data_IF_131793604908
#
_entry.id   IF_131793604908
#
_cell.length_a   1.000
_cell.length_b   1.000
_cell.length_c   1.000
_cell.angle_alpha   90.00
_cell.angle_beta   90.00
_cell.angle_gamma   90.00
#
_symmetry.space_group_name_H-M   'P 1'
#
loop_
_entity.id
_entity.type
_entity.pdbx_description
1 polymer ?
#
# COMPACT_ATOMS: atom_id res chain seq x y z
N UNK A 1 88.15 -16.71 6.87
CA UNK A 1 86.30 -17.40 6.41
C UNK A 1 85.18 -16.77 6.92
N UNK A 2 84.84 -16.09 6.24
CA UNK A 2 83.51 -14.99 6.80
C UNK A 2 82.66 -14.88 6.38
N UNK A 3 81.52 -14.94 7.41
CA UNK A 3 80.42 -15.84 7.18
C UNK A 3 79.72 -14.66 6.55
N UNK A 4 78.89 -14.72 5.46
CA UNK A 4 77.77 -13.87 5.01
C UNK A 4 76.72 -14.09 5.39
N UNK A 5 75.71 -12.79 6.29
CA UNK A 5 74.41 -13.03 6.59
C UNK A 5 73.70 -12.64 5.47
N UNK A 6 72.79 -12.93 4.85
CA UNK A 6 71.68 -12.70 3.87
C UNK A 6 70.06 -12.44 4.77
N UNK A 7 70.01 -11.27 4.68
CA UNK A 7 68.43 -10.44 5.08
C UNK A 7 67.95 -10.90 4.24
N UNK A 8 66.74 -11.82 4.31
CA UNK A 8 65.23 -11.80 4.04
C UNK A 8 64.81 -11.21 3.96
N UNK A 9 64.39 -10.35 3.49
CA UNK A 9 63.15 -8.64 3.70
C UNK A 9 61.68 -9.54 2.78
N UNK A 10 61.19 -9.97 3.98
CA UNK A 10 59.67 -10.18 3.54
C UNK A 10 58.85 -9.34 3.36
N UNK A 11 57.99 -8.89 2.25
CA UNK A 11 57.47 -7.62 1.94
C UNK A 11 56.02 -8.32 2.43
N UNK A 12 55.38 -7.93 3.49
CA UNK A 12 53.61 -8.34 4.13
C UNK A 12 53.26 -7.60 2.90
N UNK A 13 52.63 -8.16 1.86
CA UNK A 13 51.27 -7.61 0.79
C UNK A 13 49.81 -7.89 1.61
N UNK A 14 49.77 -6.50 2.45
CA UNK A 14 48.31 -6.29 3.13
C UNK A 14 47.31 -6.61 2.12
N UNK A 15 46.80 -7.47 1.92
CA UNK A 15 45.30 -7.78 0.60
C UNK A 15 44.58 -7.07 1.45
N UNK A 16 44.01 -5.79 1.24
CA UNK A 16 42.73 -5.01 1.52
C UNK A 16 41.60 -5.61 0.95
N UNK A 17 41.11 -6.43 2.24
CA UNK A 17 39.58 -7.24 1.42
C UNK A 17 38.38 -6.09 1.46
N UNK A 18 38.64 -5.32 0.45
CA UNK A 18 37.01 -4.67 0.14
C UNK A 18 36.36 -5.97 0.23
N UNK A 19 35.39 -6.02 1.19
CA UNK A 19 34.00 -6.51 1.46
C UNK A 19 33.29 -6.15 0.72
N UNK A 20 32.82 -6.69 -0.38
CA UNK A 20 32.04 -6.82 -1.11
C UNK A 20 30.68 -5.83 -0.22
N UNK A 21 30.33 -4.89 0.09
CA UNK A 21 28.81 -4.79 0.69
C UNK A 21 27.70 -5.17 0.08
N UNK A 22 27.23 -6.26 0.95
CA UNK A 22 25.75 -7.05 0.53
C UNK A 22 24.95 -6.12 0.37
N UNK A 23 24.10 -5.95 -0.66
CA UNK A 23 22.97 -5.31 -0.83
C UNK A 23 21.91 -5.39 -0.05
N UNK A 24 21.40 -4.43 1.19
CA UNK A 24 20.49 -4.63 1.74
C UNK A 24 19.26 -5.08 1.54
N UNK A 25 18.45 -6.24 1.26
CA UNK A 25 17.17 -6.19 0.92
C UNK A 25 15.72 -5.88 1.56
N UNK A 26 15.17 -5.27 1.08
CA UNK A 26 13.97 -4.66 1.65
C UNK A 26 12.59 -5.40 0.67
N UNK A 27 11.91 -6.82 2.00
CA UNK A 27 10.48 -6.74 1.40
C UNK A 27 10.22 -5.80 1.33
N UNK A 28 8.93 -5.41 0.50
CA UNK A 28 8.01 -4.82 0.15
C UNK A 28 6.73 -4.95 -0.11
N UNK A 29 6.08 -5.85 0.90
CA UNK A 29 4.11 -6.71 1.21
C UNK A 29 3.42 -5.59 0.65
N UNK A 30 2.57 -5.55 -0.34
CA UNK A 30 1.42 -5.07 -1.68
C UNK A 30 0.34 -6.13 -1.12
N UNK A 31 -0.93 -5.07 -1.16
CA UNK A 31 -2.13 -5.63 -0.90
C UNK A 31 -3.14 -6.56 -1.81
N UNK A 32 -2.48 -5.86 -3.33
CA UNK A 32 -3.27 -5.69 -4.89
C UNK A 32 -2.10 -7.01 -5.47
N UNK A 33 -3.26 -7.58 -6.34
CA UNK A 33 -2.20 -8.06 -7.90
C UNK A 33 -0.89 -7.31 -8.28
N UNK A 34 -0.40 -8.35 -9.11
CA UNK A 34 0.80 -7.34 -9.52
C UNK A 34 0.71 -6.73 -10.73
N UNK A 35 -0.30 -6.77 -11.08
CA UNK A 35 -1.32 -5.56 -12.76
C UNK A 35 -1.79 -4.80 -12.20
N UNK A 36 -1.71 -4.37 -10.95
CA UNK A 36 -2.82 -3.34 -10.60
C UNK A 36 -1.46 -2.40 -9.99
N UNK A 37 -1.79 -1.07 -10.89
CA UNK A 37 -0.82 0.21 -10.80
C UNK A 37 -0.95 0.57 -9.67
N UNK A 38 -0.91 0.12 -8.77
CA UNK A 38 -0.21 0.83 -7.30
C UNK A 38 1.10 -0.28 -7.16
N UNK A 39 0.51 -1.83 -7.65
CA UNK A 39 1.89 -2.36 -7.33
C UNK A 39 3.02 -2.65 -8.43
N UNK A 40 2.49 -1.44 -9.71
CA UNK A 40 3.55 -1.68 -10.60
C UNK A 40 4.12 -0.16 -10.24
N UNK A 41 3.45 0.70 -9.78
CA UNK A 41 3.88 2.26 -9.16
C UNK A 41 5.02 1.84 -8.12
N UNK A 42 4.84 1.10 -7.16
CA UNK A 42 5.74 0.43 -6.16
C UNK A 42 6.47 -0.29 -6.57
N UNK A 43 6.85 -1.38 -7.84
CA UNK A 43 7.66 -2.04 -8.43
C UNK A 43 8.90 -1.17 -9.04
N UNK A 44 8.01 -0.16 -10.07
CA UNK A 44 9.08 1.13 -10.60
C UNK A 44 9.58 1.63 -9.73
N UNK A 45 9.03 2.01 -8.64
CA UNK A 45 10.06 2.65 -6.90
C UNK A 45 10.98 2.19 -6.32
N UNK A 46 10.94 0.35 -6.48
CA UNK A 46 11.69 -0.44 -6.20
C UNK A 46 13.04 -0.21 -7.03
N UNK A 47 13.02 -0.29 -8.63
CA UNK A 47 13.83 -0.22 -9.34
C UNK A 47 14.68 1.29 -9.05
N UNK A 48 13.92 2.29 -9.11
CA UNK A 48 14.38 3.67 -9.11
C UNK A 48 14.93 3.71 -7.94
N UNK A 49 14.78 3.18 -6.54
CA UNK A 49 15.82 3.19 -5.54
C UNK A 49 16.72 1.99 -5.50
N UNK A 50 16.98 0.97 -6.02
CA UNK A 50 18.23 0.22 -6.29
C UNK A 50 19.07 0.72 -7.48
N UNK A 51 18.85 1.56 -8.40
CA UNK A 51 19.64 2.17 -9.64
C UNK A 51 19.96 3.54 -8.54
N UNK A 52 19.31 3.94 -7.67
CA UNK A 52 19.86 5.33 -7.00
C UNK A 52 21.07 5.20 -5.88
N UNK A 53 20.78 4.12 -5.28
CA UNK A 53 21.69 3.66 -4.46
C UNK A 53 22.79 2.52 -4.97
N UNK A 54 22.97 2.50 -6.25
CA UNK A 54 23.89 1.77 -7.01
C UNK A 54 23.64 0.31 -6.18
N UNK A 55 22.62 0.06 -5.98
CA UNK A 55 22.54 -1.40 -5.87
C UNK A 55 22.62 -1.81 -4.49
N UNK A 56 23.36 -0.59 -3.28
CA UNK A 56 23.24 -0.89 -1.80
C UNK A 56 21.96 -1.13 -1.25
N UNK A 57 20.62 -0.92 -1.79
CA UNK A 57 19.39 -1.10 -1.44
C UNK A 57 18.58 -1.96 -2.64
N UNK A 58 18.03 -2.94 -2.01
CA UNK A 58 17.40 -3.71 -2.92
C UNK A 58 15.75 -3.96 -2.68
N UNK A 59 14.94 -3.15 -3.25
CA UNK A 59 13.55 -3.76 -2.89
C UNK A 59 13.01 -4.89 -3.70
N UNK A 60 12.48 -5.84 -3.14
CA UNK A 60 11.75 -6.67 -3.43
C UNK A 60 10.04 -6.75 -3.34
N UNK A 61 9.18 -6.92 -4.17
CA UNK A 61 8.08 -6.66 -4.34
C UNK A 61 7.00 -8.16 -4.10
N UNK A 62 6.47 -7.84 -2.88
CA UNK A 62 5.58 -9.19 -2.53
C UNK A 62 3.82 -8.54 -2.84
N UNK A 63 3.24 -8.92 -4.31
CA UNK A 63 1.92 -8.81 -4.51
C UNK A 63 0.83 -9.39 -4.02
N UNK A 64 -0.13 -9.18 -4.06
CA UNK A 64 -1.19 -9.93 -3.34
C UNK A 64 -1.54 -10.46 -2.56
N UNK A 65 -1.14 -9.63 -1.25
CA UNK A 65 -0.89 -10.26 0.20
C UNK A 65 -0.13 -11.38 -0.24
N UNK A 66 0.57 -12.00 -0.83
CA UNK A 66 1.92 -13.28 -1.01
C UNK A 66 2.76 -13.20 0.33
N UNK A 67 3.13 -12.06 0.77
CA UNK A 67 3.61 -11.57 2.15
C UNK A 67 3.72 -11.84 3.54
N UNK A 68 2.52 -10.76 3.30
CA UNK A 68 1.44 -10.72 4.54
C UNK A 68 0.02 -10.25 3.99
N UNK A 69 -1.06 -10.72 4.39
CA UNK A 69 -2.53 -10.56 3.94
C UNK A 69 -2.74 -8.93 4.42
N UNK A 70 -3.32 -8.24 3.52
CA UNK A 70 -3.34 -6.71 3.05
C UNK A 70 -3.64 -6.03 4.53
N UNK A 71 -4.68 -6.78 6.07
CA UNK A 71 -5.07 -6.14 6.53
C UNK A 71 -3.93 -6.16 7.91
N UNK A 72 -2.33 -6.82 7.74
CA UNK A 72 -1.36 -6.99 8.79
C UNK A 72 -0.13 -6.11 8.24
N UNK A 73 -0.50 -5.91 6.84
CA UNK A 73 0.71 -5.13 6.05
C UNK A 73 1.48 -3.42 7.52
N UNK A 74 0.32 -3.47 7.55
CA UNK A 74 0.74 -1.66 8.30
C UNK A 74 1.70 -2.50 9.46
N UNK A 75 1.24 -3.61 10.61
CA UNK A 75 1.20 -4.05 11.15
C UNK A 75 2.45 -4.36 11.42
N UNK A 76 2.99 -5.46 9.97
CA UNK A 76 4.19 -6.26 9.80
C UNK A 76 5.37 -5.11 9.61
N UNK A 77 5.17 -3.84 8.93
CA UNK A 77 6.11 -2.60 8.67
C UNK A 77 6.54 -2.05 10.28
N UNK A 78 5.42 -1.93 11.18
CA UNK A 78 5.52 -1.01 12.33
C UNK A 78 6.23 -1.47 13.21
N UNK A 79 6.24 -3.32 13.34
CA UNK A 79 6.99 -3.87 14.18
C UNK A 79 8.45 -4.36 13.60
N UNK A 80 8.57 -3.80 12.10
CA UNK A 80 10.01 -4.17 11.89
C UNK A 80 10.03 -5.63 10.90
N UNK A 81 9.30 -6.67 10.86
CA UNK A 81 8.85 -7.59 10.03
C UNK A 81 8.99 -7.57 8.69
N UNK A 82 8.74 -6.53 8.07
CA UNK A 82 9.34 -5.88 6.70
C UNK A 82 9.47 -4.46 6.94
N UNK A 83 10.82 -3.94 6.51
CA UNK A 83 11.20 -2.74 6.51
C UNK A 83 10.34 -1.97 5.70
N UNK A 84 9.56 -1.90 4.88
CA UNK A 84 8.75 -1.04 3.63
C UNK A 84 7.67 -1.54 3.50
N UNK A 85 6.60 -0.98 3.02
CA UNK A 85 4.98 -1.43 2.67
C UNK A 85 4.13 -0.75 2.38
N UNK A 86 3.50 -1.09 1.91
CA UNK A 86 1.73 -0.21 1.36
C UNK A 86 0.63 -0.61 1.70
N UNK A 87 -0.23 0.28 1.69
CA UNK A 87 -1.54 0.22 2.77
C UNK A 87 -2.30 1.13 2.14
N UNK A 88 -3.52 1.04 2.30
CA UNK A 88 -4.89 1.64 2.29
C UNK A 88 -4.92 2.13 3.72
N UNK A 89 -4.72 3.40 3.78
CA UNK A 89 -4.64 4.02 5.39
C UNK A 89 -6.17 4.26 6.02
N UNK A 90 -7.08 4.18 5.59
CA UNK A 90 -8.36 4.55 5.40
C UNK A 90 -8.69 3.35 6.51
N UNK A 91 -8.39 1.68 5.96
CA UNK A 91 -8.24 0.57 6.60
C UNK A 91 -8.51 0.75 8.38
N UNK A 92 -7.43 1.63 8.60
CA UNK A 92 -7.27 1.51 9.98
C UNK A 92 -7.46 3.08 10.58
N UNK A 93 -8.15 3.51 10.32
CA UNK A 93 -9.29 4.97 10.61
C UNK A 93 -9.57 4.68 12.52
N UNK A 94 -10.12 3.39 12.49
CA UNK A 94 -9.90 3.06 13.74
C UNK A 94 -9.22 3.35 14.95
N UNK A 95 -7.57 3.46 14.23
CA UNK A 95 -6.45 3.43 15.17
C UNK A 95 -6.23 5.17 15.04
N UNK A 96 -6.56 5.82 14.45
CA UNK A 96 -6.63 7.55 14.11
C UNK A 96 -7.24 8.10 12.98
N UNK A 97 -8.36 8.69 13.31
CA UNK A 97 -8.62 9.63 12.63
C UNK A 97 -8.29 10.01 11.30
N UNK A 98 -7.37 10.38 11.42
CA UNK A 98 -6.89 11.20 10.49
C UNK A 98 -6.28 9.99 9.05
N UNK A 99 -6.05 8.54 8.95
CA UNK A 99 -6.46 7.80 8.55
C UNK A 99 -7.53 7.61 7.48
N UNK A 100 -8.68 8.23 7.57
CA UNK A 100 -9.07 8.23 6.83
C UNK A 100 -9.89 9.70 6.29
N UNK A 101 -9.11 10.40 6.18
CA UNK A 101 -9.16 12.11 5.69
C UNK A 101 -9.55 12.18 4.16
N UNK A 102 -8.93 10.99 3.42
CA UNK A 102 -9.24 10.43 2.18
C UNK A 102 -10.58 9.95 1.84
N UNK A 103 -11.67 9.83 2.52
CA UNK A 103 -12.54 8.40 2.55
C UNK A 103 -13.47 9.85 3.01
N UNK A 104 -13.75 10.70 3.38
CA UNK A 104 -14.99 12.03 3.41
C UNK A 104 -15.76 12.04 2.00
N UNK A 105 -16.78 11.87 2.11
CA UNK A 105 -18.07 11.58 0.67
C UNK A 105 -17.66 13.30 0.66
N UNK A 106 -17.71 13.19 -0.76
CA UNK A 106 -18.30 14.72 -1.42
C UNK A 106 -16.82 15.71 -1.05
N UNK A 107 -15.91 15.65 -0.30
CA UNK A 107 -14.61 16.17 0.11
C UNK A 107 -13.55 16.75 -1.19
N UNK A 108 -13.27 15.66 -1.18
CA UNK A 108 -12.22 15.80 -2.61
C UNK A 108 -12.99 14.62 -3.67
N UNK A 109 -13.29 15.12 -4.66
CA UNK A 109 -14.14 14.48 -5.88
C UNK A 109 -13.14 14.21 -6.73
N UNK A 110 -12.14 15.04 -7.45
CA UNK A 110 -11.24 14.96 -8.50
C UNK A 110 -9.82 14.71 -7.76
N UNK A 111 -8.39 14.19 -9.31
CA UNK A 111 -7.71 14.39 -8.48
C UNK A 111 -6.78 15.08 -8.09
N UNK A 112 -7.02 16.60 -8.79
CA UNK A 112 -6.43 18.08 -8.08
C UNK A 112 -7.02 17.80 -6.28
N UNK A 113 -8.13 17.51 -6.20
CA UNK A 113 -8.53 17.99 -4.77
C UNK A 113 -8.27 17.08 -3.89
N UNK A 114 -8.09 15.78 -4.49
CA UNK A 114 -7.30 14.84 -3.63
C UNK A 114 -5.50 15.04 -3.24
N UNK A 115 -4.96 15.63 -4.31
CA UNK A 115 -3.65 16.61 -4.33
C UNK A 115 -4.09 17.38 -3.26
N UNK A 116 -4.35 18.09 -3.61
CA UNK A 116 -4.40 19.05 -2.12
C UNK A 116 -5.01 18.87 -1.09
N UNK A 117 -5.48 17.95 -0.88
CA UNK A 117 -6.07 17.25 0.42
C UNK A 117 -5.01 16.45 0.87
N UNK A 118 -4.61 15.66 0.14
CA UNK A 118 -3.26 14.86 0.78
C UNK A 118 -2.22 16.03 1.23
N UNK A 119 -1.81 17.17 0.21
CA UNK A 119 -0.58 17.92 0.72
C UNK A 119 -1.15 18.43 2.44
N UNK A 120 -2.31 19.06 2.37
CA UNK A 120 -2.94 19.81 3.56
C UNK A 120 -2.86 18.48 4.74
N UNK A 121 -3.02 17.51 4.20
CA UNK A 121 -2.94 16.36 5.62
C UNK A 121 -1.22 15.90 5.69
N UNK A 122 -0.92 16.33 5.20
CA UNK A 122 0.83 14.81 5.39
C UNK A 122 1.30 15.59 6.43
N UNK A 123 1.54 16.51 7.05
CA UNK A 123 2.78 17.04 8.24
C UNK A 123 1.58 16.21 9.36
N UNK A 124 0.32 16.32 9.70
CA UNK A 124 -0.37 15.63 10.42
C UNK A 124 -0.30 13.70 10.42
N UNK A 125 -0.45 13.69 9.16
CA UNK A 125 -0.15 12.11 8.68
C UNK A 125 1.03 11.30 9.10
N UNK A 126 2.19 12.42 9.01
CA UNK A 126 3.39 12.31 8.89
C UNK A 126 3.84 11.93 10.61
N UNK A 127 3.46 12.74 11.30
CA UNK A 127 3.28 12.61 12.87
C UNK A 127 3.11 11.23 13.20
N UNK A 128 1.70 11.19 12.99
CA UNK A 128 0.94 10.22 13.48
C UNK A 128 1.68 8.82 12.94
N UNK A 129 2.00 8.87 11.90
CA UNK A 129 2.95 7.45 11.81
C UNK A 129 3.77 7.62 12.13
N UNK A 130 4.66 8.16 12.60
CA UNK A 130 6.69 8.29 13.19
C UNK A 130 5.86 8.02 14.74
N UNK A 131 4.98 8.73 15.16
CA UNK A 131 4.52 8.03 16.95
C UNK A 131 3.63 6.52 16.45
N UNK A 132 3.77 5.99 15.81
CA UNK A 132 3.66 4.40 15.30
C UNK A 132 4.87 3.28 14.47
N UNK A 133 6.37 4.09 15.26
CA UNK A 133 7.20 3.78 14.59
C UNK A 133 7.14 3.54 12.73
N UNK A 134 6.67 4.65 12.33
CA UNK A 134 6.55 4.51 10.81
C UNK A 134 7.03 5.69 10.00
N UNK A 135 7.45 5.63 8.67
CA UNK A 135 8.11 6.81 7.76
C UNK A 135 7.36 6.93 6.73
N UNK A 136 6.29 8.33 6.94
CA UNK A 136 5.68 8.15 5.36
C UNK A 136 6.49 8.53 4.21
N UNK A 137 6.64 7.91 2.83
CA UNK A 137 7.18 7.73 2.25
C UNK A 137 6.64 8.98 0.71
N UNK A 138 5.25 7.95 0.70
CA UNK A 138 4.76 8.68 -0.58
C UNK A 138 2.98 8.19 -0.95
N UNK A 139 2.29 8.84 -1.13
CA UNK A 139 0.80 8.30 -1.67
C UNK A 139 0.30 7.99 -2.88
N UNK A 140 -0.19 7.26 -3.10
CA UNK A 140 -0.81 6.91 -4.77
C UNK A 140 -2.41 7.21 -4.45
N UNK A 141 -3.14 8.48 -5.39
CA UNK A 141 -4.60 7.46 -5.16
C UNK A 141 -5.19 7.01 -5.56
N UNK A 142 -6.51 6.41 -5.55
CA UNK A 142 -7.61 5.31 -6.39
C UNK A 142 -8.10 6.40 -7.25
N UNK A 143 -8.83 6.12 -8.64
CA UNK A 143 -9.51 7.04 -9.05
C UNK A 143 -11.16 7.00 -8.48
N UNK A 144 -12.10 8.18 -8.70
CA UNK A 144 -13.20 8.20 -7.75
C UNK A 144 -13.96 7.09 -7.82
N UNK A 145 -14.28 7.03 -6.41
CA UNK A 145 -15.25 5.73 -5.90
C UNK A 145 -16.57 5.71 -6.57
N UNK A 146 -17.13 4.58 -7.05
CA UNK A 146 -18.32 4.40 -7.51
C UNK A 146 -19.22 3.11 -6.90
N UNK A 147 -20.00 2.80 -7.39
CA UNK A 147 -21.41 1.91 -6.70
C UNK A 147 -21.50 0.78 -7.86
N UNK A 148 -20.85 -0.80 -7.63
CA UNK A 148 -21.29 -1.76 -8.26
C UNK A 148 -22.60 -2.56 -7.60
N UNK A 149 -23.32 -3.00 -8.79
CA UNK A 149 -24.63 -3.74 -8.11
C UNK A 149 -25.03 -4.86 -9.12
N UNK A 150 -25.46 -6.05 -8.90
CA UNK A 150 -26.59 -6.69 -9.77
C UNK A 150 -27.49 -6.35 -10.58
N UNK A 151 -28.22 -5.19 -10.20
CA UNK A 151 -29.45 -4.47 -10.94
C UNK A 151 -29.26 -3.21 -11.07
N UNK A 152 -30.52 -2.64 -11.21
CA UNK A 152 -30.19 -1.28 -11.93
C UNK A 152 -31.05 -0.62 -10.16
N UNK A 153 -29.78 0.86 -9.81
CA UNK A 153 -30.24 1.06 -8.57
C UNK A 153 -30.90 2.47 -9.47
N UNK A 154 -32.19 2.88 -8.96
CA UNK A 154 -32.54 4.54 -8.87
C UNK A 154 -32.86 5.18 -7.99
N UNK A 155 -32.53 4.28 -6.62
CA UNK A 155 -32.49 5.60 -5.65
C UNK A 155 -31.78 4.37 -4.68
N UNK A 156 -32.26 5.47 -3.47
CA UNK A 156 -31.19 4.63 -1.94
C UNK A 156 -31.78 3.44 -1.21
N UNK A 157 -33.44 3.30 -1.62
CA UNK A 157 -33.90 2.14 -1.21
C UNK A 157 -33.85 1.11 -1.79
N UNK A 158 -33.06 1.11 -3.12
CA UNK A 158 -33.04 -0.17 -3.83
C UNK A 158 -31.61 -1.35 -3.66
N UNK A 159 -30.81 0.05 -2.84
CA UNK A 159 -29.96 -0.78 -2.51
C UNK A 159 -30.44 -1.64 -0.81
N UNK A 160 -31.64 -1.70 0.08
CA UNK A 160 -31.95 -2.35 0.55
C UNK A 160 -31.38 -3.46 0.58
N UNK A 161 -31.25 -4.54 1.57
CA UNK A 161 -31.10 -5.91 1.74
C UNK A 161 -29.58 -6.52 1.01
N UNK A 162 -29.19 -5.74 0.12
CA UNK A 162 -27.88 -6.12 -0.23
C UNK A 162 -26.81 -6.36 0.32
N UNK A 163 -26.35 -7.54 0.14
CA UNK A 163 -24.62 -8.09 0.70
C UNK A 163 -23.39 -7.41 0.02
N UNK A 164 -22.99 -6.56 0.56
CA UNK A 164 -21.90 -5.19 0.41
C UNK A 164 -21.03 -5.51 1.23
N UNK A 165 -19.92 -5.87 0.08
CA UNK A 165 -17.94 -5.85 0.53
C UNK A 165 -17.93 -4.82 0.72
N UNK A 166 -17.73 -4.46 2.24
CA UNK A 166 -16.46 -3.07 2.62
C UNK A 166 -15.31 -3.85 2.71
N UNK A 167 -14.42 -2.32 2.82
CA UNK A 167 -12.90 -2.34 3.14
C UNK A 167 -12.56 -1.31 4.16
N UNK A 168 -13.53 -0.77 4.55
CA UNK A 168 -12.94 0.01 6.02
C UNK A 168 -14.35 0.26 6.68
N UNK A 169 -14.53 0.84 7.51
CA UNK A 169 -15.41 1.02 8.20
C UNK A 169 -16.28 2.30 8.17
N UNK A 170 -15.94 3.27 7.08
CA UNK A 170 -16.42 4.30 6.34
C UNK A 170 -17.84 3.54 5.62
N UNK A 171 -16.96 2.49 5.03
CA UNK A 171 -17.95 2.02 3.80
C UNK A 171 -18.62 0.95 4.16
N UNK A 172 -18.24 0.28 5.36
CA UNK A 172 -19.65 -0.74 6.24
C UNK A 172 -20.84 0.36 6.92
N UNK A 173 -19.95 1.64 7.80
CA UNK A 173 -20.98 2.84 7.81
C UNK A 173 -22.26 2.95 6.92
N UNK A 174 -21.40 3.44 5.72
CA UNK A 174 -22.44 3.96 4.91
C UNK A 174 -23.71 2.48 4.27
N UNK A 175 -22.63 1.65 4.02
CA UNK A 175 -23.62 0.24 3.83
C UNK A 175 -24.86 0.08 4.91
N UNK A 176 -24.13 0.36 6.29
CA UNK A 176 -25.63 0.17 7.25
C UNK A 176 -26.70 1.17 6.94
N UNK A 177 -26.51 2.65 6.62
CA UNK A 177 -26.91 3.55 6.45
C UNK A 177 -28.30 3.52 5.61
N UNK A 178 -27.33 2.52 4.48
CA UNK A 178 -28.56 2.56 2.84
C UNK A 178 -29.37 1.06 3.12
N UNK A 179 -29.43 0.07 4.36
CA UNK A 179 -29.96 -0.92 4.60
C UNK A 179 -29.75 -2.12 4.03
N UNK A 180 -28.48 -2.48 3.56
CA UNK A 180 -27.05 -2.81 3.12
C UNK A 180 -26.54 -4.00 4.00
N UNK A 181 -26.26 -5.06 4.10
CA UNK A 181 -25.28 -6.04 4.56
C UNK A 181 -24.14 -6.02 5.09
N UNK A 182 -23.42 -5.02 5.72
CA UNK A 182 -21.64 -4.86 5.03
C UNK A 182 -21.25 -6.53 5.79
N UNK A 183 -19.95 -6.34 4.94
CA UNK A 183 -19.06 -7.48 5.11
C UNK A 183 -17.81 -7.17 4.74
N UNK A 184 -17.02 -7.10 5.79
CA UNK A 184 -15.42 -6.59 5.42
C UNK A 184 -14.54 -7.53 4.87
N UNK A 185 -14.03 -7.56 3.35
CA UNK A 185 -13.41 -8.41 2.58
C UNK A 185 -11.98 -7.44 1.77
N UNK A 186 -10.72 -8.09 2.00
CA UNK A 186 -9.78 -7.75 1.32
C UNK A 186 -9.73 -7.38 0.19
N UNK A 187 -9.25 -6.85 -0.44
CA UNK A 187 -9.34 -6.82 -1.89
C UNK A 187 -8.72 -7.85 -2.95
N UNK A 188 -7.72 -8.69 -2.58
CA UNK A 188 -7.41 -10.25 -2.80
C UNK A 188 -8.57 -10.92 -2.87
N UNK A 189 -9.71 -11.15 -2.50
CA UNK A 189 -10.59 -11.95 -1.76
C UNK A 189 -11.68 -11.90 -2.60
N UNK A 190 -11.70 -10.22 -3.60
CA UNK A 190 -13.41 -9.96 -3.83
C UNK A 190 -13.47 -10.62 -4.67
N UNK A 191 -13.07 -11.17 -5.85
CA UNK A 191 -13.26 -11.93 -7.34
C UNK A 191 -13.83 -13.10 -6.35
N UNK A 192 -13.45 -13.75 -5.58
CA UNK A 192 -13.95 -15.03 -5.08
C UNK A 192 -15.46 -14.73 -4.21
N UNK A 193 -15.45 -14.17 -3.50
CA UNK A 193 -16.93 -13.29 -2.53
C UNK A 193 -17.90 -13.15 -3.68
N UNK A 194 -17.30 -12.17 -4.82
CA UNK A 194 -18.57 -12.27 -5.80
C UNK A 194 -18.99 -13.41 -6.15
N UNK A 195 -17.99 -14.24 -7.00
CA UNK A 195 -18.43 -15.49 -7.22
C UNK A 195 -19.03 -16.50 -6.76
N UNK A 196 -19.06 -16.31 -5.31
CA UNK A 196 -19.85 -16.97 -4.39
C UNK A 196 -20.82 -16.35 -3.74
N UNK A 197 -21.47 -15.19 -3.69
CA UNK A 197 -22.63 -14.88 -3.48
C UNK A 197 -22.30 -14.11 -2.03
N UNK A 198 -20.87 -13.90 -1.87
CA UNK A 198 -20.68 -13.47 -0.24
C UNK A 198 -20.86 -11.92 -0.33
N UNK A 199 -20.72 -11.21 -1.86
CA UNK A 199 -21.05 -9.76 -1.62
C UNK A 199 -21.22 -9.95 -3.24
N UNK A 200 -22.65 -8.98 -3.08
CA UNK A 200 -23.44 -8.45 -4.22
C UNK A 200 -23.38 -7.34 -5.11
N UNK A 201 -22.69 -6.01 -4.13
CA UNK A 201 -22.14 -4.82 -4.49
C UNK A 201 -21.18 -4.65 -3.41
N UNK A 202 -20.44 -3.67 -3.84
CA UNK A 202 -19.04 -2.61 -3.54
C UNK A 202 -19.20 -1.52 -3.76
N UNK A 203 -18.98 -0.62 -3.63
CA UNK A 203 -18.30 0.81 -3.67
C UNK A 203 -16.43 0.46 -3.88
N UNK A 204 -15.72 0.91 -5.18
CA UNK A 204 -15.30 1.28 -5.67
C UNK A 204 -14.56 2.30 -6.76
N UNK A 205 -13.36 1.93 -7.46
CA UNK A 205 -13.18 2.43 -8.43
C UNK A 205 -13.60 1.74 -9.24
N UNK A 206 -13.38 2.54 -10.88
CA UNK A 206 -13.09 1.82 -12.05
C UNK A 206 -12.08 0.90 -12.14
N UNK A 207 -10.94 1.21 -11.89
CA UNK A 207 -9.68 0.82 -11.81
C UNK A 207 -10.04 -0.86 -11.23
N UNK A 208 -10.38 -0.79 -9.68
CA UNK A 208 -11.34 -2.11 -9.25
C UNK A 208 -11.65 -2.82 -10.34
N UNK A 209 -12.80 -2.66 -10.55
CA UNK A 209 -13.49 -3.21 -11.53
C UNK A 209 -13.37 -4.18 -12.53
N UNK A 210 -11.90 -3.06 -13.12
CA UNK A 210 -11.24 -3.27 -14.72
C UNK A 210 -10.23 -4.89 -13.63
N UNK A 211 -9.40 -4.53 -12.73
CA UNK A 211 -8.09 -5.50 -12.81
C UNK A 211 -9.28 -6.76 -12.01
N UNK A 212 -10.30 -6.82 -11.52
CA UNK A 212 -10.96 -7.53 -10.33
C UNK A 212 -12.08 -8.52 -11.81
N UNK A 213 -12.08 -7.72 -13.19
CA UNK A 213 -13.43 -8.42 -14.03
C UNK A 213 -14.39 -8.41 -13.53
N UNK A 214 -15.04 -7.41 -12.98
CA UNK A 214 -16.24 -7.35 -11.67
C UNK A 214 -17.40 -7.15 -12.98
N UNK A 215 -17.48 -6.86 -14.16
CA UNK A 215 -18.06 -7.65 -15.30
C UNK A 215 -18.50 -8.95 -15.49
N UNK A 216 -17.83 -9.88 -14.56
CA UNK A 216 -18.11 -11.16 -14.70
C UNK A 216 -19.36 -11.86 -13.81
N UNK A 217 -19.43 -10.90 -13.05
CA UNK A 217 -20.15 -10.80 -11.43
C UNK A 217 -21.84 -10.10 -11.35
N UNK A 218 -21.18 -8.63 -11.92
CA UNK A 218 -22.01 -7.68 -11.83
C UNK A 218 -22.43 -6.85 -12.37
N UNK A 219 -23.30 -6.43 -13.50
CA UNK A 219 -23.95 -5.78 -14.75
C UNK A 219 -24.20 -4.10 -14.52
N UNK A 220 -24.10 -3.64 -13.54
CA UNK A 220 -24.20 -1.80 -13.17
C UNK A 220 -22.82 -1.54 -12.66
N UNK A 221 -22.71 -0.36 -13.14
CA UNK A 221 -21.30 0.63 -12.41
C UNK A 221 -22.04 1.92 -12.22
N UNK A 222 -21.99 2.75 -10.82
CA UNK A 222 -22.66 4.00 -11.37
C UNK A 222 -21.10 5.06 -10.55
N UNK A 223 -20.98 5.93 -11.79
CA UNK A 223 -20.07 6.99 -11.06
C UNK A 223 -20.82 8.12 -10.07
N UNK A 224 -20.38 7.56 -8.84
CA UNK A 224 -21.15 8.63 -7.78
C UNK A 224 -19.63 9.47 -7.48
N UNK A 225 -18.46 9.09 -7.82
CA UNK A 225 -17.45 9.99 -7.20
C UNK A 225 -16.99 10.41 -5.31
N UNK A 226 -17.63 9.50 -4.86
CA UNK A 226 -17.82 9.76 -3.71
C UNK A 226 -16.63 10.23 -3.06
N UNK A 227 -15.00 9.91 -3.41
CA UNK A 227 -13.84 10.15 -2.89
C UNK A 227 -13.13 9.68 -3.59
N UNK A 228 -11.66 10.03 -3.78
CA UNK A 228 -10.23 9.49 -3.90
C UNK A 228 -9.37 9.19 -3.13
N UNK A 229 -9.44 7.82 -2.71
CA UNK A 229 -8.62 7.50 -1.27
C UNK A 229 -7.48 7.34 -1.95
N UNK A 230 -6.78 7.15 -0.93
CA UNK A 230 -4.84 6.62 -1.61
C UNK A 230 -3.93 5.44 -1.06
N UNK A 231 -3.56 4.86 -1.27
CA UNK A 231 -2.48 4.03 -0.43
C UNK A 231 -1.41 4.57 -0.17
N UNK A 232 -0.45 4.54 0.84
CA UNK A 232 0.46 5.45 1.39
C UNK A 232 1.76 4.02 1.47
N UNK A 233 2.66 4.40 0.78
CA UNK A 233 3.99 3.68 1.14
C UNK A 233 4.78 4.71 2.32
N UNK A 234 4.94 3.60 3.55
CA UNK A 234 5.69 4.15 4.41
C UNK A 234 6.66 2.94 4.80
N UNK A 235 7.63 3.27 5.21
CA UNK A 235 8.85 2.23 6.19
C UNK A 235 8.81 2.36 7.52
N UNK A 236 9.63 1.33 8.06
CA UNK A 236 9.91 1.03 9.10
C UNK A 236 10.79 1.82 9.80
N UNK A 237 10.69 2.76 10.94
CA UNK A 237 11.31 4.10 11.38
C UNK A 237 12.94 3.32 11.95
N UNK A 238 13.11 2.08 12.13
CA UNK A 238 14.58 2.55 12.88
C UNK A 238 15.03 1.68 11.45
N UNK A 239 14.90 0.77 10.36
CA UNK A 239 15.44 0.96 9.29
C UNK A 239 15.56 2.05 8.02
N UNK A 240 14.75 2.84 8.37
CA UNK A 240 14.79 4.17 7.87
C UNK A 240 15.68 4.71 8.21
N UNK A 241 16.24 5.37 9.91
CA UNK A 241 16.88 5.09 10.45
C UNK A 241 18.52 5.26 10.58
N UNK A 242 18.42 3.97 9.88
CA UNK A 242 19.92 3.29 10.11
C UNK A 242 20.15 3.44 8.02
N UNK A 243 19.54 4.18 7.26
CA UNK A 243 19.55 4.69 5.99
C UNK A 243 21.04 5.73 6.10
N UNK A 244 22.04 6.11 5.31
CA UNK A 244 22.84 7.37 4.98
C UNK A 244 21.50 8.21 4.72
N UNK A 245 22.22 9.84 4.81
CA UNK A 245 21.23 10.91 4.62
C UNK A 245 20.91 11.38 2.91
N UNK A 246 22.32 10.31 2.34
CA UNK A 246 22.22 10.16 0.83
C UNK A 246 21.14 9.04 0.21
N UNK A 247 20.69 7.92 1.39
CA UNK A 247 19.86 6.62 0.64
C UNK A 247 18.67 7.53 0.93
N UNK A 248 18.31 8.28 2.35
CA UNK A 248 16.81 8.70 2.55
C UNK A 248 16.65 9.78 1.36
#
# INVERSE_FOLDING_TARGET
MTLRTMLAGGAAAAALAAGAAQAETWDMPLAYPATNYHSETAATFAVCVTEATGGDIEIVTHPNGSLFPGSDIKRAVQTGQAPIGERLLSAHANEDAVFGFDSIPFLATSFDASVALADAARPTLSEVLEGQNLVYLYSVPWPPQGIYAPKEIASAADLEGLKFRAYNAATARLAELAGMQPVQIEAAELSQALATGVAESFISSGSTGYDEKVWEHLSNFYEVDAWLPRNTVFANKAAWDGLSEEQQ
#
